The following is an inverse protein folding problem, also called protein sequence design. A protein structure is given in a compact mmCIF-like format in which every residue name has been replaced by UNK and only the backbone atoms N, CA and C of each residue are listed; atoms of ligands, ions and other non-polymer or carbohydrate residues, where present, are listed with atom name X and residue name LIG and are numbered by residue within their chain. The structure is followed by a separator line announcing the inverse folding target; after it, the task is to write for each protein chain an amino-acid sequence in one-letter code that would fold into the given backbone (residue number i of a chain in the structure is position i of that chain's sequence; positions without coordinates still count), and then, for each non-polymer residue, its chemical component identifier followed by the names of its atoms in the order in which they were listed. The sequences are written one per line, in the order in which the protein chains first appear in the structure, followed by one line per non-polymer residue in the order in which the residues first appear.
data_IF_751721482501
#
_entry.id   IF_751721482501
#
_cell.length_a   1.000
_cell.length_b   1.000
_cell.length_c   1.000
_cell.angle_alpha   90.00
_cell.angle_beta   90.00
_cell.angle_gamma   90.00
#
_symmetry.space_group_name_H-M   'P 1'
#
loop_
_entity.id
_entity.type
_entity.pdbx_description
1 polymer ?
#
# COMPACT_ATOMS: atom_id res chain seq x y z
N UNK A 1 11.28 -19.09 -12.89
CA UNK A 1 12.35 -19.03 -13.99
C UNK A 1 11.65 -18.70 -15.13
N UNK A 2 11.95 -17.72 -16.32
CA UNK A 2 11.48 -17.57 -17.01
C UNK A 2 11.40 -18.81 -18.14
N UNK A 3 10.74 -18.64 -19.74
CA UNK A 3 10.89 -20.09 -20.33
C UNK A 3 12.56 -20.35 -20.84
N UNK A 4 13.28 -20.12 -20.57
CA UNK A 4 14.74 -19.75 -20.70
C UNK A 4 15.79 -20.24 -19.73
N UNK A 5 14.63 -20.62 -18.44
CA UNK A 5 15.43 -21.14 -16.90
C UNK A 5 15.65 -20.11 -16.46
N UNK A 6 16.11 -18.66 -16.38
CA UNK A 6 16.86 -17.59 -15.73
C UNK A 6 15.89 -16.99 -14.77
N UNK A 7 16.62 -16.99 -13.49
CA UNK A 7 15.64 -15.89 -12.42
C UNK A 7 14.80 -15.11 -12.96
N UNK A 8 13.39 -14.82 -12.41
CA UNK A 8 12.68 -13.55 -12.91
C UNK A 8 13.04 -12.52 -11.81
N UNK A 9 13.82 -11.63 -12.05
CA UNK A 9 13.44 -10.77 -11.36
C UNK A 9 12.28 -10.10 -10.51
N UNK A 10 12.86 -9.54 -9.46
CA UNK A 10 11.98 -9.07 -8.70
C UNK A 10 10.94 -7.88 -8.80
N UNK A 11 9.62 -7.88 -8.74
CA UNK A 11 9.13 -6.98 -9.28
C UNK A 11 7.61 -6.53 -8.57
N UNK A 12 7.81 -6.29 -7.12
CA UNK A 12 6.44 -5.95 -6.50
C UNK A 12 5.82 -4.68 -6.07
N UNK A 13 5.02 -4.40 -5.71
CA UNK A 13 4.31 -3.41 -4.69
C UNK A 13 5.33 -3.45 -3.35
N UNK A 14 6.60 -2.81 -3.11
CA UNK A 14 7.23 -3.38 -1.73
C UNK A 14 6.83 -2.46 -0.34
N UNK A 15 5.85 -1.41 -0.39
CA UNK A 15 5.78 -0.47 0.18
C UNK A 15 3.87 -0.19 0.50
N UNK A 16 3.34 -0.48 1.61
CA UNK A 16 2.29 0.50 1.35
C UNK A 16 2.07 1.38 3.09
N UNK A 17 1.38 2.53 2.34
CA UNK A 17 1.41 3.59 3.55
C UNK A 17 0.42 4.08 3.39
N UNK A 18 -0.59 4.17 4.81
CA UNK A 18 -2.16 4.90 5.22
C UNK A 18 -2.14 6.07 6.15
N UNK A 19 -1.98 7.46 5.33
CA UNK A 19 -1.93 8.32 6.37
C UNK A 19 -3.88 9.29 6.55
N UNK A 20 -4.01 9.99 7.60
CA UNK A 20 -5.45 10.18 7.50
C UNK A 20 -5.27 11.96 7.90
N UNK A 21 -6.10 12.86 7.24
CA UNK A 21 -5.88 14.18 7.19
C UNK A 21 -3.87 14.90 7.25
N UNK A 22 -3.34 14.06 6.60
CA UNK A 22 -1.67 14.16 6.09
C UNK A 22 -0.92 13.66 6.67
N UNK A 23 -1.29 13.17 8.13
CA UNK A 23 -0.47 12.44 9.44
C UNK A 23 -0.92 10.48 8.81
N UNK A 24 0.64 10.18 8.56
CA UNK A 24 0.76 9.07 8.41
C UNK A 24 0.79 8.09 9.73
N UNK A 25 -0.46 7.37 9.63
CA UNK A 25 -0.47 6.45 10.78
C UNK A 25 -0.37 4.89 10.56
N UNK A 26 -0.01 4.22 9.41
CA UNK A 26 0.58 3.03 9.23
C UNK A 26 1.39 2.98 8.14
N UNK A 27 2.16 1.89 7.95
CA UNK A 27 3.59 1.74 6.97
C UNK A 27 3.43 0.19 7.05
N UNK A 28 3.38 -0.69 6.10
CA UNK A 28 3.88 -1.76 5.91
C UNK A 28 4.72 -2.20 4.99
N UNK A 29 5.53 -2.91 4.85
CA UNK A 29 7.19 -3.22 4.22
C UNK A 29 6.94 -4.67 3.76
N UNK A 30 6.39 -4.60 1.80
CA UNK A 30 6.30 -6.25 1.56
C UNK A 30 7.25 -6.83 0.68
N UNK A 31 6.85 -8.18 1.16
CA UNK A 31 7.99 -8.91 0.47
C UNK A 31 7.50 -9.83 -0.88
N UNK A 32 8.60 -10.93 -1.33
CA UNK A 32 8.21 -11.38 -2.20
C UNK A 32 7.12 -12.53 -2.41
N UNK A 33 6.85 -12.91 -1.00
CA UNK A 33 5.74 -13.95 -0.26
C UNK A 33 4.65 -13.33 -0.37
N UNK A 34 4.25 -12.48 -0.54
CA UNK A 34 2.73 -11.59 -0.58
C UNK A 34 2.58 -11.81 -1.99
N UNK A 35 1.03 -12.52 -2.53
CA UNK A 35 0.15 -12.62 -3.43
C UNK A 35 0.09 -11.24 -4.67
N UNK A 36 0.64 -11.55 -5.69
CA UNK A 36 -0.46 -10.79 -6.38
C UNK A 36 -1.18 -9.90 -6.65
N UNK A 37 -1.76 -8.68 -6.94
CA UNK A 37 -2.72 -7.85 -6.30
C UNK A 37 -3.04 -8.18 -4.99
N UNK A 38 -1.42 -7.08 -3.82
CA UNK A 38 -2.35 -7.54 -2.73
C UNK A 38 -3.52 -6.94 -1.63
N UNK A 39 -3.76 -7.58 -1.07
CA UNK A 39 -4.86 -6.78 -0.15
C UNK A 39 -4.43 -6.75 1.25
N UNK A 40 -4.93 -5.55 1.77
CA UNK A 40 -4.43 -5.44 3.38
C UNK A 40 -6.00 -4.30 3.84
N UNK A 41 -6.07 -5.12 5.21
CA UNK A 41 -6.78 -4.33 5.73
C UNK A 41 -6.15 -3.76 7.10
N UNK A 42 -6.43 -2.77 7.77
CA UNK A 42 -6.22 -2.42 9.29
C UNK A 42 -7.36 -1.64 9.79
N UNK A 43 -6.87 -1.91 11.23
CA UNK A 43 -8.34 -0.90 11.91
C UNK A 43 -7.72 0.56 12.57
N UNK A 44 -9.05 1.01 12.32
CA UNK A 44 -8.21 2.69 12.34
C UNK A 44 -9.55 3.49 13.53
N UNK A 45 -9.55 4.31 14.18
CA UNK A 45 -10.22 4.75 15.08
C UNK A 45 -9.94 5.94 14.50
N UNK A 46 -11.44 6.65 14.20
CA UNK A 46 -11.25 7.94 13.78
C UNK A 46 -12.31 9.23 15.44
N UNK A 47 -11.63 10.34 15.52
CA UNK A 47 -12.27 10.96 16.48
C UNK A 47 -12.57 12.25 15.48
N UNK A 48 -12.64 12.25 14.06
CA UNK A 48 -12.54 13.49 13.60
C UNK A 48 -13.50 12.69 11.85
N UNK A 49 -14.14 13.70 11.43
CA UNK A 49 -14.17 13.91 9.43
C UNK A 49 -12.77 14.43 9.34
N UNK A 50 -12.85 13.31 8.23
CA UNK A 50 -11.46 13.92 7.00
C UNK A 50 -11.62 12.79 5.94
N UNK A 51 -9.64 12.96 5.43
CA UNK A 51 -9.48 11.97 4.32
C UNK A 51 -8.70 11.01 4.57
N UNK A 52 -8.55 10.31 3.92
CA UNK A 52 -7.70 9.14 3.74
C UNK A 52 -6.87 8.80 2.77
N UNK A 53 -5.55 8.89 2.73
CA UNK A 53 -4.38 8.96 1.18
C UNK A 53 -4.18 7.78 1.51
N UNK A 54 -4.03 6.70 0.82
CA UNK A 54 -3.01 5.23 0.31
C UNK A 54 -2.24 5.78 -0.45
N UNK A 55 -0.98 4.55 0.33
CA UNK A 55 0.32 5.16 -1.23
C UNK A 55 0.49 3.78 -1.35
N UNK A 56 0.74 3.59 -2.19
CA UNK A 56 1.50 1.91 -2.67
C UNK A 56 3.03 2.11 -3.60
N UNK A 57 3.68 1.86 -3.06
CA UNK A 57 5.22 1.77 -3.66
C UNK A 57 5.80 0.62 -4.80
N UNK A 58 6.71 0.60 -5.76
CA UNK A 58 6.63 -0.40 -5.94
C UNK A 58 8.69 -0.60 -6.16
N UNK A 59 9.03 -1.76 -6.89
CA UNK A 59 10.56 -1.85 -7.01
C UNK A 59 11.07 -1.00 -8.36
N UNK A 60 10.23 -0.82 -8.62
CA UNK A 60 10.83 0.62 -10.06
C UNK A 60 10.67 1.96 -9.55
N UNK A 61 9.86 2.04 -8.30
CA UNK A 61 9.91 3.36 -7.78
C UNK A 61 8.83 4.23 -8.14
N UNK A 62 7.55 3.90 -8.78
CA UNK A 62 6.38 4.19 -9.13
C UNK A 62 5.42 4.36 -8.08
N UNK A 63 4.60 5.34 -7.40
CA UNK A 63 4.14 5.32 -6.62
C UNK A 63 2.35 5.37 -7.54
N UNK A 64 1.78 4.58 -6.92
CA UNK A 64 0.05 4.84 -6.98
C UNK A 64 -0.46 5.28 -5.52
N UNK A 65 -1.68 6.49 -5.82
CA UNK A 65 -2.46 6.99 -4.46
C UNK A 65 -4.00 6.66 -4.35
N UNK A 66 -4.24 6.40 -3.71
CA UNK A 66 -6.00 6.62 -3.80
C UNK A 66 -6.48 7.22 -2.46
N UNK A 67 -7.65 8.19 -2.31
CA UNK A 67 -8.19 8.68 -1.33
C UNK A 67 -9.39 8.47 -1.22
N UNK A 68 -10.05 8.67 -0.04
CA UNK A 68 -11.53 8.15 0.77
C UNK A 68 -11.92 8.97 1.98
N UNK A 69 -12.96 9.86 1.50
CA UNK A 69 -13.96 10.45 2.64
C UNK A 69 -13.98 9.51 3.84
N UNK A 70 -13.97 10.03 5.01
CA UNK A 70 -14.38 9.57 6.49
C UNK A 70 -15.18 10.93 7.28
N UNK A 71 -16.38 9.98 7.35
CA UNK A 71 -17.25 11.25 7.97
C UNK A 71 -17.80 10.62 9.57
N UNK A 72 -17.63 11.50 10.46
CA UNK A 72 -17.39 10.53 11.71
C UNK A 72 -19.17 11.80 12.07
N UNK A 73 -19.93 11.07 12.49
CA UNK A 73 -21.16 11.43 13.41
C UNK A 73 -21.34 11.81 14.84
#
# INVERSE_FOLDING_TARGET
KDSAGKPVPRDIINTFTAAFNGKKFFQADWFPAISANPYQSFFFKASESGEFTFTWKDDGGAEQKATAKLTVG
#
